data_IF_311276093900
#
_entry.id   IF_311276093900
#
_cell.length_a   1.000
_cell.length_b   1.000
_cell.length_c   1.000
_cell.angle_alpha   90.00
_cell.angle_beta   90.00
_cell.angle_gamma   90.00
#
_symmetry.space_group_name_H-M   'P 1'
#
loop_
_entity.id
_entity.type
_entity.pdbx_description
1 polymer ?
#
# COMPACT_ATOMS: atom_id res chain seq x y z
N UNK A 1 29.23 12.80 13.79
CA UNK A 1 29.56 12.52 12.60
C UNK A 1 28.52 13.52 11.70
N UNK A 2 28.85 14.29 10.48
CA UNK A 2 27.99 15.39 9.98
C UNK A 2 27.35 14.85 8.54
N UNK A 3 26.06 14.88 8.48
CA UNK A 3 25.58 14.07 7.80
C UNK A 3 25.36 15.28 6.55
N UNK A 4 25.36 14.57 5.38
CA UNK A 4 24.88 15.75 4.78
C UNK A 4 23.23 15.73 4.39
N UNK A 5 22.69 17.48 4.05
CA UNK A 5 20.92 17.25 3.39
C UNK A 5 20.62 16.02 2.77
N UNK A 6 21.47 16.12 1.37
CA UNK A 6 21.33 14.90 0.33
C UNK A 6 21.26 14.17 0.70
N UNK A 7 22.37 13.04 1.81
CA UNK A 7 22.05 11.95 2.68
C UNK A 7 20.88 12.20 2.90
N UNK A 8 20.67 12.62 3.73
CA UNK A 8 19.14 12.78 4.55
C UNK A 8 18.04 12.72 3.59
N UNK A 9 17.66 13.54 3.19
CA UNK A 9 16.54 13.26 2.13
C UNK A 9 16.56 12.50 1.51
N UNK A 10 17.42 11.78 0.54
CA UNK A 10 17.46 10.26 0.08
C UNK A 10 16.90 9.03 0.98
N UNK A 11 17.26 9.28 2.22
CA UNK A 11 16.72 8.14 3.49
C UNK A 11 15.23 8.48 3.71
N UNK A 12 14.95 10.35 4.03
CA UNK A 12 13.66 9.76 4.18
C UNK A 12 12.56 9.44 2.83
N UNK A 13 13.24 10.42 1.95
CA UNK A 13 12.36 9.63 0.35
C UNK A 13 12.45 7.83 0.29
N UNK A 14 13.22 7.12 0.89
CA UNK A 14 13.39 5.67 0.43
C UNK A 14 12.48 5.23 1.73
N UNK A 15 12.49 5.99 2.90
CA UNK A 15 11.34 5.50 4.01
C UNK A 15 10.16 5.91 3.89
N UNK A 16 9.67 6.91 3.00
CA UNK A 16 8.18 7.25 2.86
C UNK A 16 7.40 6.40 1.36
N UNK A 17 8.34 6.20 0.22
CA UNK A 17 8.46 5.16 -0.21
C UNK A 17 7.84 3.66 -0.38
N UNK A 18 9.00 3.09 0.75
CA UNK A 18 8.79 2.35 1.14
C UNK A 18 7.43 1.91 2.50
N UNK A 19 6.57 3.16 3.02
CA UNK A 19 5.61 2.70 3.46
C UNK A 19 4.49 3.55 3.28
N UNK A 20 4.82 3.54 1.41
CA UNK A 20 3.50 4.29 1.04
C UNK A 20 2.85 3.92 -0.03
N UNK A 21 4.45 4.42 -0.94
CA UNK A 21 3.90 3.15 -1.84
C UNK A 21 3.08 1.98 -2.36
N UNK A 22 1.82 1.86 -2.80
CA UNK A 22 0.35 0.72 -2.96
C UNK A 22 0.33 0.37 -4.25
N UNK A 23 -0.48 -0.75 -4.36
CA UNK A 23 -0.80 -1.29 -5.77
C UNK A 23 -2.19 -2.13 -4.97
N UNK A 24 -3.24 -2.07 -5.98
CA UNK A 24 -4.27 -2.60 -5.98
C UNK A 24 -3.91 -4.50 -6.43
N UNK A 25 -4.83 -4.68 -5.45
CA UNK A 25 -4.83 -6.51 -5.23
C UNK A 25 -5.04 -6.70 -6.83
N UNK A 26 -4.20 -7.88 -7.17
CA UNK A 26 -4.14 -8.39 -8.73
C UNK A 26 -3.80 -7.66 -9.77
N UNK A 27 -3.14 -6.62 -9.47
CA UNK A 27 -2.54 -5.59 -10.60
C UNK A 27 -1.06 -6.24 -11.05
N UNK A 28 -0.51 -6.72 -10.05
CA UNK A 28 0.74 -7.90 -9.97
C UNK A 28 0.12 -8.91 -10.38
N UNK A 29 0.90 -10.08 -10.18
CA UNK A 29 1.49 -11.49 -9.86
C UNK A 29 2.80 -12.08 -9.75
N UNK A 30 2.71 -12.92 -8.72
CA UNK A 30 4.10 -13.56 -8.66
C UNK A 30 3.99 -15.27 -9.28
N UNK A 31 4.51 -15.47 -10.57
CA UNK A 31 4.94 -16.52 -11.12
C UNK A 31 5.45 -17.68 -10.31
N UNK A 32 4.94 -18.74 -10.30
CA UNK A 32 5.60 -20.32 -9.81
C UNK A 32 7.17 -20.34 -9.90
N UNK A 33 8.05 -19.66 -10.69
CA UNK A 33 9.21 -19.21 -10.83
C UNK A 33 10.14 -18.48 -10.30
N UNK A 34 9.06 -17.81 -9.39
CA UNK A 34 9.79 -16.68 -8.95
C UNK A 34 9.44 -15.08 -9.26
N UNK A 35 9.22 -14.44 -10.45
CA UNK A 35 9.82 -13.37 -11.30
C UNK A 35 7.92 -12.88 -11.03
N UNK A 36 7.39 -11.12 -10.91
CA UNK A 36 6.70 -10.81 -10.32
C UNK A 36 6.33 -9.68 -12.01
N UNK A 37 5.27 -9.98 -12.09
CA UNK A 37 5.01 -9.58 -13.78
C UNK A 37 3.63 -9.14 -13.92
N UNK A 38 3.15 -7.78 -14.35
CA UNK A 38 2.57 -6.87 -14.61
C UNK A 38 0.87 -8.31 -15.04
N UNK A 39 -0.33 -8.13 -14.21
CA UNK A 39 -1.15 -8.75 -14.54
C UNK A 39 -2.02 -8.28 -15.75
N UNK A 40 -1.73 -8.42 -16.99
CA UNK A 40 -2.58 -7.63 -18.34
C UNK A 40 -4.18 -8.17 -18.18
N UNK A 41 -4.67 -9.29 -17.42
CA UNK A 41 -5.91 -9.53 -17.12
C UNK A 41 -6.70 -9.08 -15.93
N UNK A 42 -5.87 -8.42 -15.00
CA UNK A 42 -6.71 -7.21 -13.86
C UNK A 42 -7.72 -6.47 -14.71
N UNK A 43 -9.22 -6.30 -14.45
CA UNK A 43 -9.74 -5.38 -15.16
C UNK A 43 -9.49 -3.82 -13.85
N UNK A 44 -9.10 -4.24 -12.94
CA UNK A 44 -9.42 -3.22 -11.54
C UNK A 44 -10.40 -3.75 -10.64
N UNK A 45 -10.11 -3.32 -9.17
CA UNK A 45 -10.77 -3.39 -7.84
C UNK A 45 -12.58 -3.49 -8.61
N UNK A 46 -13.13 -4.32 -8.09
CA UNK A 46 -14.83 -4.18 -7.95
C UNK A 46 -15.20 -3.42 -6.92
N UNK A 47 -16.23 -2.15 -6.73
CA UNK A 47 -16.44 -1.93 -6.23
C UNK A 47 -16.76 -1.92 -4.55
N UNK A 48 -16.98 -3.52 -4.52
CA UNK A 48 -16.82 -4.06 -2.73
C UNK A 48 -15.81 -4.09 -2.33
N UNK A 49 -14.72 -4.23 -2.98
CA UNK A 49 -13.32 -4.95 -2.81
C UNK A 49 -12.60 -3.56 -2.50
N UNK A 50 -12.62 -2.34 -3.81
CA UNK A 50 -12.07 -1.19 -3.62
C UNK A 50 -12.55 -0.58 -2.32
N UNK A 51 -13.09 -0.83 -1.36
CA UNK A 51 -13.24 0.07 -0.10
C UNK A 51 -12.89 -0.76 0.93
N UNK A 52 -11.93 -2.07 1.16
CA UNK A 52 -11.32 -2.74 1.89
C UNK A 52 -9.66 -2.84 1.86
N UNK A 53 -9.20 -1.56 2.75
CA UNK A 53 -7.56 -2.20 3.21
C UNK A 53 -7.01 -3.08 2.61
N UNK A 54 -7.62 -4.68 2.67
CA UNK A 54 -7.20 -5.90 2.09
C UNK A 54 -7.04 -5.79 0.50
N UNK A 55 -7.44 -4.97 0.02
CA UNK A 55 -7.61 -4.85 -1.76
C UNK A 55 -6.46 -4.28 -2.04
N UNK A 56 -5.38 -3.72 -0.80
CA UNK A 56 -4.64 -2.97 -1.15
C UNK A 56 -2.92 -3.36 -0.61
N UNK A 57 -2.14 -3.42 -1.31
CA UNK A 57 -0.99 -4.32 -0.71
C UNK A 57 0.76 -2.90 -0.99
N UNK A 58 1.43 -3.13 -0.14
CA UNK A 58 2.42 -2.13 -0.13
C UNK A 58 3.45 -2.84 -1.34
N UNK A 59 4.01 -2.02 -2.24
CA UNK A 59 4.72 -1.78 -3.51
C UNK A 59 6.46 -1.92 -2.99
N UNK A 60 6.58 -3.09 -2.61
CA UNK A 60 7.78 -3.52 -1.76
C UNK A 60 8.08 -4.77 -1.52
N UNK A 61 9.39 -5.35 -1.44
CA UNK A 61 9.44 -6.82 -1.06
C UNK A 61 8.58 -7.20 0.51
N UNK A 62 7.81 -7.95 1.01
CA UNK A 62 7.44 -8.36 2.00
C UNK A 62 8.44 -8.38 3.04
N UNK A 63 7.87 -7.75 3.97
CA UNK A 63 8.28 -7.98 5.88
C UNK A 63 7.47 -8.53 6.55
N UNK A 64 6.26 -8.51 6.72
CA UNK A 64 5.58 -9.05 7.54
C UNK A 64 4.71 -10.40 6.67
N UNK A 65 4.54 -10.45 5.70
CA UNK A 65 4.31 -11.89 5.12
C UNK A 65 5.34 -12.90 5.72
N UNK A 66 6.55 -12.69 5.43
CA UNK A 66 7.46 -13.60 5.72
C UNK A 66 7.35 -14.11 7.63
N UNK A 67 6.65 -13.42 8.54
CA UNK A 67 6.61 -13.78 9.97
C UNK A 67 5.02 -14.18 9.85
N UNK A 68 4.15 -14.18 8.82
CA UNK A 68 2.69 -15.23 8.87
C UNK A 68 3.01 -16.98 9.02
N UNK A 69 2.42 -17.49 9.98
CA UNK A 69 2.26 -18.80 10.47
C UNK A 69 1.61 -19.81 9.30
N UNK A 70 2.20 -20.83 8.91
CA UNK A 70 1.15 -21.68 8.07
C UNK A 70 0.02 -21.64 7.59
N UNK A 71 -1.06 -21.30 8.90
CA UNK A 71 -2.24 -21.14 9.37
C UNK A 71 -3.30 -19.93 8.18
N UNK A 72 -2.50 -19.02 8.51
CA UNK A 72 -2.35 -17.66 7.76
C UNK A 72 -2.07 -17.44 6.58
N UNK A 73 -1.34 -18.46 6.29
CA UNK A 73 -0.77 -18.86 5.04
C UNK A 73 -1.67 -19.33 4.15
N UNK A 74 -2.40 -20.29 4.58
CA UNK A 74 -3.14 -21.08 4.32
C UNK A 74 -4.41 -20.73 2.86
N UNK A 75 -4.87 -19.53 3.71
CA UNK A 75 -5.51 -18.50 3.06
C UNK A 75 -5.20 -17.43 2.16
N UNK A 76 -4.30 -17.77 1.60
CA UNK A 76 -3.76 -16.63 0.93
C UNK A 76 -3.81 -16.94 -0.47
N UNK A 77 -4.07 -16.54 -1.58
CA UNK A 77 -3.43 -16.63 -3.01
C UNK A 77 -1.88 -16.68 -3.35
N UNK A 78 -0.86 -17.79 -3.21
CA UNK A 78 0.84 -17.32 -3.64
C UNK A 78 0.72 -16.85 -4.94
N UNK A 79 0.11 -16.19 -5.72
CA UNK A 79 0.42 -15.54 -6.88
C UNK A 79 -0.30 -14.63 -6.48
N UNK A 80 -1.57 -14.03 -5.74
CA UNK A 80 -1.86 -12.75 -5.50
C UNK A 80 -1.81 -11.59 -4.58
N UNK A 81 -1.63 -12.55 -3.20
CA UNK A 81 -1.11 -12.28 -2.29
C UNK A 81 0.08 -12.60 -1.25
N UNK A 82 1.32 -12.34 -2.30
CA UNK A 82 2.50 -12.31 -2.46
C UNK A 82 3.54 -11.06 -1.45
N UNK A 83 2.95 -9.89 -1.39
CA UNK A 83 3.43 -8.44 -0.73
C UNK A 83 2.55 -8.65 0.52
N UNK A 84 2.78 -7.39 1.16
CA UNK A 84 2.15 -6.74 2.69
C UNK A 84 0.87 -6.29 2.26
N UNK A 85 -0.10 -6.79 3.15
CA UNK A 85 -1.36 -5.97 2.84
C UNK A 85 -1.44 -4.89 3.78
N UNK A 86 -2.47 -3.54 3.58
CA UNK A 86 -2.95 -2.73 4.26
C UNK A 86 -3.78 -2.98 5.39
N UNK A 87 -4.14 -4.26 5.68
CA UNK A 87 -4.84 -4.61 6.83
C UNK A 87 -3.95 -4.68 7.95
N UNK A 88 -3.40 -5.15 7.64
CA UNK A 88 -2.24 -5.58 8.97
C UNK A 88 -1.44 -4.58 9.27
N UNK A 89 -1.61 -3.02 8.86
CA UNK A 89 -0.20 -2.11 9.05
C UNK A 89 -0.70 -1.68 10.83
N UNK A 90 0.66 -0.95 11.26
CA UNK A 90 0.34 -0.90 12.77
C UNK A 90 0.82 0.30 12.72
N UNK A 91 -0.42 1.30 13.38
CA UNK A 91 -1.06 1.41 14.23
C UNK A 91 -2.69 0.93 13.02
N UNK A 92 -3.38 0.09 13.61
CA UNK A 92 -4.45 -0.33 12.92
C UNK A 92 -5.20 0.93 12.82
N UNK A 93 -5.58 1.30 11.68
CA UNK A 93 -6.34 2.89 11.37
C UNK A 93 -5.18 3.38 10.77
N UNK A 94 -4.24 3.47 10.53
CA UNK A 94 -2.98 4.11 9.48
C UNK A 94 -3.39 4.68 8.49
N UNK A 95 -4.54 4.04 7.42
CA UNK A 95 -4.86 4.42 6.42
C UNK A 95 -6.01 5.38 6.58
N UNK A 96 -6.58 6.01 5.97
CA UNK A 96 -8.15 6.35 5.53
C UNK A 96 -8.18 5.93 4.36
N UNK A 97 -9.87 5.84 4.19
CA UNK A 97 -10.03 5.20 2.61
C UNK A 97 -11.63 5.87 2.54
N UNK A 98 -11.44 6.45 1.34
CA UNK A 98 -12.94 7.62 0.85
C UNK A 98 -13.31 6.84 -0.45
N UNK A 99 -14.46 6.98 -0.79
CA UNK A 99 -14.92 6.86 -2.06
C UNK A 99 -15.49 8.46 -2.41
N UNK A 100 -15.75 8.96 -3.19
CA UNK A 100 -15.14 9.91 -4.37
C UNK A 100 -16.20 10.09 -5.21
N UNK A 101 -16.74 11.12 -5.58
CA UNK A 101 -17.73 11.26 -6.85
C UNK A 101 -18.46 10.46 -7.67
N UNK A 102 -19.17 10.03 -6.72
CA UNK A 102 -20.12 8.87 -6.26
C UNK A 102 -19.32 7.19 -6.54
N UNK A 103 -19.03 7.19 -5.65
CA UNK A 103 -18.01 5.77 -6.11
C UNK A 103 -17.26 5.77 -6.88
N UNK A 104 -17.32 6.65 -8.01
CA UNK A 104 -16.31 6.84 -9.21
C UNK A 104 -14.61 6.85 -9.02
N UNK A 105 -14.40 7.22 -7.82
CA UNK A 105 -13.04 7.23 -7.43
C UNK A 105 -12.81 6.30 -5.75
N UNK A 106 -11.87 5.66 -5.71
CA UNK A 106 -11.04 6.18 -4.31
C UNK A 106 -10.21 6.27 -4.25
N UNK A 107 -10.23 6.88 -3.28
CA UNK A 107 -8.84 8.01 -2.19
C UNK A 107 -8.47 6.78 -1.13
N UNK A 108 -7.38 6.87 -1.10
CA UNK A 108 -6.89 6.39 0.29
C UNK A 108 -5.62 7.23 0.69
N UNK A 109 -5.81 7.75 1.70
CA UNK A 109 -4.50 8.44 2.91
C UNK A 109 -3.67 7.61 3.62
N UNK A 110 -2.72 7.89 3.59
CA UNK A 110 -2.34 7.69 4.92
C UNK A 110 -2.00 8.61 6.02
N UNK A 111 -2.41 8.42 7.04
CA UNK A 111 -2.07 9.27 8.55
C UNK A 111 -1.18 9.00 9.10
N UNK A 112 0.03 8.06 8.83
CA UNK A 112 1.46 7.60 9.20
C UNK A 112 1.74 8.56 8.99
N UNK A 113 1.95 8.56 7.61
CA UNK A 113 3.22 10.20 6.59
C UNK A 113 1.85 10.73 6.13
N UNK A 114 1.58 11.91 6.68
CA UNK A 114 0.63 12.88 5.85
C UNK A 114 0.95 13.39 4.91
N UNK A 115 0.73 13.59 3.91
CA UNK A 115 1.05 14.42 2.44
C UNK A 115 0.82 12.97 1.26
N UNK A 116 0.53 11.93 1.61
CA UNK A 116 0.50 10.88 0.57
C UNK A 116 -1.07 11.01 0.28
N UNK A 117 -1.39 11.11 -1.15
CA UNK A 117 -2.64 10.57 -1.39
C UNK A 117 -2.67 9.63 -2.47
N UNK A 118 -3.28 8.08 -2.60
CA UNK A 118 -3.47 7.43 -3.19
C UNK A 118 -4.30 7.60 -3.96
N UNK A 119 -4.57 7.27 -5.21
CA UNK A 119 -6.16 7.14 -5.96
C UNK A 119 -6.01 5.76 -6.93
N UNK A 120 -7.59 5.15 -7.00
CA UNK A 120 -7.70 3.88 -7.52
C UNK A 120 -9.15 4.32 -8.37
N UNK A 121 -9.35 4.24 -9.92
CA UNK A 121 -10.96 3.96 -10.33
C UNK A 121 -11.34 2.95 -10.64
N UNK A 122 -12.37 2.66 -9.81
CA UNK A 122 -12.49 0.91 -9.59
C UNK A 122 -13.05 0.61 -11.28
N UNK A 123 -13.50 -0.95 -11.43
CA UNK A 123 -13.20 -1.27 -12.14
C UNK A 123 -12.31 -1.06 -13.67
N UNK A 124 -11.27 -0.13 -13.14
CA UNK A 124 -9.95 0.46 -13.89
C UNK A 124 -8.70 -0.42 -13.85
N UNK A 125 -7.65 -0.11 -14.82
CA UNK A 125 -6.66 0.04 -14.60
C UNK A 125 -6.11 1.09 -13.56
N UNK A 126 -6.42 2.28 -13.51
CA UNK A 126 -6.27 3.52 -13.38
C UNK A 126 -6.09 3.68 -12.04
N UNK A 127 -4.75 3.54 -11.50
CA UNK A 127 -4.28 3.89 -9.93
C UNK A 127 -3.11 4.72 -10.01
N UNK A 128 -2.92 5.47 -8.81
CA UNK A 128 -1.64 6.01 -8.91
C UNK A 128 -1.42 6.58 -7.43
N UNK A 129 -0.60 7.33 -7.15
CA UNK A 129 -0.34 8.08 -5.74
C UNK A 129 1.04 9.11 -6.00
N UNK A 130 0.56 10.09 -4.91
CA UNK A 130 2.00 11.28 -5.02
C UNK A 130 1.79 10.99 -3.04
N UNK A 131 3.03 12.09 -3.27
CA UNK A 131 3.43 12.13 -1.77
C UNK A 131 3.70 13.88 -1.93
N UNK A 132 2.86 15.40 -1.19
CA UNK A 132 3.47 15.83 -0.69
C UNK A 132 3.17 16.41 0.41
N UNK A 133 4.03 16.73 0.85
CA UNK A 133 4.30 16.83 2.75
C UNK A 133 5.42 17.52 3.24
N UNK A 134 5.70 17.51 4.44
CA UNK A 134 6.95 17.67 4.96
C UNK A 134 8.32 16.77 5.14
N UNK A 135 8.08 15.57 4.88
CA UNK A 135 8.49 14.26 4.64
C UNK A 135 8.79 13.64 6.89
N UNK A 136 7.87 14.29 7.49
CA UNK A 136 7.76 14.22 8.78
C UNK A 136 6.65 12.96 8.90
N UNK A 137 7.08 11.80 9.90
CA UNK A 137 6.40 10.34 9.80
C UNK A 137 5.24 11.20 11.45
N UNK A 138 4.10 10.63 11.36
CA UNK A 138 3.07 11.18 12.71
C UNK A 138 3.38 10.30 13.74
N UNK A 139 4.44 10.01 14.66
CA UNK A 139 4.85 9.39 15.45
C UNK A 139 3.45 9.16 16.40
N UNK A 140 3.13 10.90 16.57
CA UNK A 140 1.62 10.79 17.76
C UNK A 140 0.86 9.69 17.87
N UNK A 141 0.29 9.51 16.46
CA UNK A 141 -1.05 8.80 15.57
C UNK A 141 -1.26 7.60 16.21
N UNK A 142 -0.61 6.41 17.52
CA UNK A 142 -0.79 5.43 18.31
C UNK A 142 -1.32 5.96 19.36
N UNK A 143 -1.24 7.58 19.80
CA UNK A 143 -1.90 7.76 20.82
C UNK A 143 -3.57 8.50 20.29
N UNK A 144 -3.40 8.93 19.19
CA UNK A 144 -4.47 9.69 18.55
C UNK A 144 -6.00 8.72 18.16
N UNK A 145 -5.14 7.48 18.02
CA UNK A 145 -6.19 6.37 17.65
C UNK A 145 -7.37 5.32 19.16
#
# INVERSE_FOLDING_TARGET
>A
IRIKEETRLVSIIDQIDKAVAIIPRGALFKSPFGPTHVNRTFEGLTLSEAKKLSSYFHFREPVDLKNKTLLEKADLDPSLDFMDSLEHDIPKGSWSIQMERGNALVVLRSLLWPGLTFFHAPGTKNCGYIYVGTGEKNMDLPFML
#
